data_IF_720236522116
#
_entry.id   IF_720236522116
#
_cell.length_a   1.000
_cell.length_b   1.000
_cell.length_c   1.000
_cell.angle_alpha   90.00
_cell.angle_beta   90.00
_cell.angle_gamma   90.00
#
_symmetry.space_group_name_H-M   'P 1'
#
loop_
_entity.id
_entity.type
_entity.pdbx_description
1 polymer ?
#
# COMPACT_ATOMS: atom_id res chain seq x y z
N UNK A 1 12.38 48.89 -85.48
CA UNK A 1 12.27 46.96 -85.55
C UNK A 1 12.40 46.87 -84.16
N UNK A 2 11.46 46.40 -83.83
CA UNK A 2 11.22 46.59 -82.33
C UNK A 2 10.85 44.15 -82.39
N UNK A 3 11.99 43.82 -81.47
CA UNK A 3 11.71 42.56 -81.40
C UNK A 3 10.48 42.00 -80.07
N UNK A 4 10.22 41.12 -80.84
CA UNK A 4 9.02 40.73 -80.03
C UNK A 4 9.85 39.74 -78.39
N UNK A 5 8.81 40.61 -77.52
CA UNK A 5 9.01 39.99 -75.81
C UNK A 5 8.61 38.36 -75.86
N UNK A 6 9.21 37.43 -75.32
CA UNK A 6 9.16 35.89 -75.49
C UNK A 6 7.62 36.03 -74.18
N UNK A 7 6.75 35.42 -74.70
CA UNK A 7 5.36 35.57 -73.24
C UNK A 7 5.79 33.92 -72.86
N UNK A 8 6.01 33.66 -71.47
CA UNK A 8 6.31 32.93 -70.53
C UNK A 8 5.85 33.23 -69.35
N UNK A 9 4.51 32.63 -69.30
CA UNK A 9 3.97 32.96 -67.68
C UNK A 9 2.75 32.13 -67.28
N UNK A 10 2.30 31.27 -67.71
CA UNK A 10 1.11 30.68 -67.05
C UNK A 10 1.40 29.19 -67.09
N UNK A 11 2.10 28.08 -67.82
CA UNK A 11 1.69 27.11 -67.70
C UNK A 11 3.33 26.46 -66.90
N UNK A 12 3.93 27.32 -66.95
CA UNK A 12 5.12 27.24 -66.56
C UNK A 12 5.21 27.58 -64.54
N UNK A 13 4.50 28.43 -64.49
CA UNK A 13 4.53 28.95 -63.28
C UNK A 13 3.54 28.00 -62.36
N UNK A 14 2.70 27.39 -62.71
CA UNK A 14 2.04 26.39 -61.88
C UNK A 14 2.69 24.90 -61.72
N UNK A 15 3.45 24.52 -62.56
CA UNK A 15 4.51 23.62 -62.50
C UNK A 15 5.88 23.93 -61.62
N UNK A 16 5.99 25.17 -61.86
CA UNK A 16 7.33 25.45 -60.71
C UNK A 16 6.48 25.78 -59.34
N UNK A 17 5.12 26.32 -59.18
CA UNK A 17 4.67 26.13 -57.61
C UNK A 17 4.39 24.69 -57.15
N UNK A 18 4.30 23.77 -57.94
CA UNK A 18 4.47 22.27 -57.59
C UNK A 18 5.55 21.85 -57.12
N UNK A 19 6.33 22.15 -58.09
CA UNK A 19 7.56 21.82 -57.79
C UNK A 19 8.43 22.08 -56.73
N UNK A 20 8.29 23.86 -56.30
CA UNK A 20 9.17 24.00 -55.81
C UNK A 20 7.95 23.91 -53.81
N UNK A 21 6.48 23.22 -54.18
CA UNK A 21 6.32 22.87 -52.82
C UNK A 21 6.57 21.18 -52.40
N UNK A 22 6.99 20.54 -53.58
CA UNK A 22 7.22 19.53 -53.34
C UNK A 22 8.65 19.38 -53.02
N UNK A 23 9.26 20.29 -53.24
CA UNK A 23 11.05 20.59 -52.83
C UNK A 23 10.79 21.51 -51.16
N UNK A 24 10.12 22.23 -51.52
CA UNK A 24 9.86 22.68 -50.01
C UNK A 24 9.37 21.54 -48.66
N UNK A 25 8.54 20.09 -49.32
CA UNK A 25 7.80 19.55 -49.10
C UNK A 25 9.66 18.23 -48.68
N UNK A 26 9.90 17.85 -49.66
CA UNK A 26 11.12 16.99 -49.95
C UNK A 26 12.10 17.81 -48.61
N UNK A 27 12.26 18.86 -48.70
CA UNK A 27 13.43 19.31 -47.95
C UNK A 27 13.07 19.60 -46.04
N UNK A 28 11.41 19.36 -45.99
CA UNK A 28 10.94 19.91 -44.84
C UNK A 28 11.33 18.13 -44.25
N UNK A 29 11.52 17.18 -45.30
CA UNK A 29 11.22 15.50 -45.11
C UNK A 29 12.28 15.39 -44.64
N UNK A 30 13.63 15.73 -45.01
CA UNK A 30 14.83 15.46 -45.47
C UNK A 30 15.24 16.28 -44.03
N UNK A 31 14.67 16.94 -43.42
CA UNK A 31 15.67 18.20 -42.81
C UNK A 31 15.19 17.71 -41.46
N UNK A 32 13.90 17.25 -41.14
CA UNK A 32 13.22 16.33 -40.31
C UNK A 32 12.95 14.90 -39.60
N UNK A 33 13.40 14.20 -40.78
CA UNK A 33 12.50 12.78 -40.54
C UNK A 33 13.73 12.09 -39.50
N UNK A 34 14.73 12.35 -39.48
CA UNK A 34 16.14 12.26 -38.84
C UNK A 34 15.59 12.21 -37.32
N UNK A 35 15.28 13.29 -36.82
CA UNK A 35 14.73 13.93 -35.43
C UNK A 35 13.16 12.92 -35.04
N UNK A 36 12.15 12.74 -36.29
CA UNK A 36 11.31 12.12 -35.90
C UNK A 36 11.25 10.79 -36.32
N UNK A 37 12.25 10.00 -36.41
CA UNK A 37 12.64 8.67 -36.55
C UNK A 37 13.41 8.46 -35.09
N UNK A 38 14.31 9.57 -34.50
CA UNK A 38 15.08 9.56 -33.57
C UNK A 38 13.56 9.35 -31.93
N UNK A 39 12.69 9.88 -32.37
CA UNK A 39 11.36 10.51 -31.50
C UNK A 39 10.49 8.64 -31.48
N UNK A 40 10.72 8.68 -32.55
CA UNK A 40 9.74 7.26 -32.72
C UNK A 40 10.50 6.26 -32.11
N UNK A 41 11.86 6.13 -32.25
CA UNK A 41 12.72 4.59 -32.15
C UNK A 41 12.65 4.86 -29.93
N UNK A 42 12.47 6.14 -29.96
CA UNK A 42 12.91 6.52 -28.19
C UNK A 42 11.25 5.88 -27.37
N UNK A 43 10.01 6.27 -28.02
CA UNK A 43 9.05 5.93 -27.84
C UNK A 43 8.99 3.78 -27.84
N UNK A 44 9.29 3.69 -28.99
CA UNK A 44 9.03 2.34 -29.08
C UNK A 44 9.98 1.65 -27.81
N UNK A 45 11.53 1.68 -27.33
CA UNK A 45 12.40 1.29 -26.62
C UNK A 45 11.71 1.91 -25.23
N UNK A 46 11.06 3.09 -25.40
CA UNK A 46 10.12 3.33 -23.73
C UNK A 46 9.03 2.14 -23.61
N UNK A 47 8.27 1.74 -24.52
CA UNK A 47 7.65 1.13 -24.70
C UNK A 47 7.46 -0.42 -24.23
N UNK A 48 9.11 -0.82 -24.70
CA UNK A 48 9.39 -2.28 -24.57
C UNK A 48 9.82 -2.33 -22.94
N UNK A 49 10.41 -1.25 -22.96
CA UNK A 49 11.33 -1.22 -21.32
C UNK A 49 10.20 -1.36 -20.47
N UNK A 50 8.61 -0.53 -20.79
CA UNK A 50 7.70 -0.72 -19.49
C UNK A 50 7.36 -1.98 -19.76
N UNK A 51 7.02 -2.62 -20.68
CA UNK A 51 6.53 -4.15 -21.05
C UNK A 51 7.04 -4.99 -20.55
N UNK A 52 8.84 -5.27 -20.32
CA UNK A 52 9.37 -5.62 -19.95
C UNK A 52 10.03 -5.34 -18.64
N UNK A 53 9.74 -4.56 -17.92
CA UNK A 53 9.39 -4.17 -16.52
C UNK A 53 8.28 -4.48 -15.76
N UNK A 54 6.90 -4.55 -16.23
CA UNK A 54 5.85 -4.98 -15.77
C UNK A 54 5.83 -6.28 -16.05
N UNK A 55 6.33 -7.05 -17.33
CA UNK A 55 6.50 -8.64 -17.43
C UNK A 55 7.57 -9.29 -16.42
N UNK A 56 8.40 -8.97 -15.94
CA UNK A 56 9.42 -8.71 -14.93
C UNK A 56 9.01 -9.09 -13.73
N UNK A 57 8.17 -8.00 -13.23
CA UNK A 57 7.49 -7.56 -11.97
C UNK A 57 6.25 -8.91 -11.70
N UNK A 58 5.39 -8.71 -12.84
CA UNK A 58 4.53 -10.28 -12.57
C UNK A 58 5.10 -11.09 -12.19
N UNK A 59 6.42 -11.88 -12.48
CA UNK A 59 7.08 -12.94 -12.80
C UNK A 59 7.54 -12.78 -11.27
N UNK A 60 8.18 -12.03 -10.62
CA UNK A 60 8.61 -11.51 -9.15
C UNK A 60 7.50 -12.10 -8.09
N UNK A 61 6.53 -11.00 -8.93
CA UNK A 61 5.05 -11.53 -7.52
C UNK A 61 4.55 -12.38 -7.74
N UNK A 62 4.08 -13.68 -8.86
CA UNK A 62 3.90 -14.72 -8.50
C UNK A 62 4.95 -15.79 -7.78
N UNK A 63 6.25 -15.36 -7.70
CA UNK A 63 7.09 -16.56 -7.05
C UNK A 63 6.68 -15.90 -5.38
N UNK A 64 6.90 -14.58 -5.29
CA UNK A 64 6.40 -14.24 -4.00
C UNK A 64 5.48 -14.74 -3.40
N UNK A 65 4.23 -14.51 -4.10
CA UNK A 65 2.99 -15.17 -4.15
C UNK A 65 3.25 -16.73 -3.39
N UNK A 66 3.86 -17.41 -4.28
CA UNK A 66 3.96 -18.88 -3.72
C UNK A 66 4.80 -19.24 -2.83
N UNK A 67 6.09 -18.18 -2.05
CA UNK A 67 6.72 -18.58 -1.05
C UNK A 67 5.84 -18.38 0.29
N UNK A 68 4.83 -17.04 -0.03
CA UNK A 68 3.74 -16.67 0.51
C UNK A 68 2.81 -17.53 1.20
N UNK A 69 2.42 -18.17 0.34
CA UNK A 69 1.64 -19.37 0.12
C UNK A 69 2.56 -20.74 1.17
N UNK A 70 3.29 -20.90 0.75
CA UNK A 70 4.10 -21.73 1.67
C UNK A 70 4.59 -21.67 2.80
N UNK A 71 4.87 -20.10 3.32
CA UNK A 71 4.66 -20.05 4.69
C UNK A 71 3.58 -20.13 5.41
N UNK A 72 2.88 -19.80 4.87
CA UNK A 72 1.35 -20.05 6.07
C UNK A 72 1.13 -21.49 5.53
N UNK A 73 1.84 -22.04 4.71
CA UNK A 73 1.25 -23.28 4.93
C UNK A 73 1.83 -24.26 5.87
N UNK A 74 3.12 -23.78 5.82
CA UNK A 74 4.14 -24.30 7.11
C UNK A 74 3.19 -23.76 8.54
N UNK A 75 3.12 -22.43 8.50
CA UNK A 75 2.23 -22.07 9.81
C UNK A 75 1.33 -22.27 10.37
N UNK A 76 0.49 -22.99 9.15
CA UNK A 76 -0.98 -24.00 9.39
C UNK A 76 -0.63 -25.03 10.24
N UNK A 77 0.80 -25.66 9.89
CA UNK A 77 1.09 -26.80 10.12
C UNK A 77 2.29 -26.70 11.92
N UNK A 78 2.11 -25.41 12.56
CA UNK A 78 3.43 -25.24 13.81
C UNK A 78 4.58 -25.33 13.31
N UNK A 79 5.23 -25.09 12.01
CA UNK A 79 6.38 -25.44 11.54
C UNK A 79 6.62 -23.85 11.50
N UNK A 80 6.83 -23.26 12.27
CA UNK A 80 7.72 -22.53 12.46
C UNK A 80 8.81 -22.16 12.64
N UNK A 81 9.75 -22.53 12.25
CA UNK A 81 11.28 -22.67 11.77
C UNK A 81 11.12 -22.32 10.46
N UNK A 82 10.14 -23.13 9.81
CA UNK A 82 9.58 -23.47 8.14
C UNK A 82 9.51 -21.93 7.46
N UNK A 83 8.48 -21.17 8.10
CA UNK A 83 7.48 -20.09 7.73
C UNK A 83 8.43 -19.24 8.42
N UNK A 84 9.39 -19.10 9.43
CA UNK A 84 10.85 -17.81 8.91
C UNK A 84 11.38 -18.21 8.42
N UNK A 85 11.98 -19.13 7.50
CA UNK A 85 12.73 -19.34 6.19
C UNK A 85 12.11 -19.07 5.04
N UNK A 86 10.94 -19.62 4.56
CA UNK A 86 10.55 -18.78 3.72
C UNK A 86 9.56 -17.61 3.56
N UNK A 87 9.80 -16.52 4.82
CA UNK A 87 9.53 -15.54 4.96
C UNK A 87 10.82 -14.40 5.19
N UNK A 88 11.96 -15.31 5.41
CA UNK A 88 13.21 -14.46 4.63
C UNK A 88 13.60 -14.47 3.48
N UNK A 89 13.10 -15.64 2.78
CA UNK A 89 13.30 -15.40 1.18
C UNK A 89 12.33 -14.27 0.42
N UNK A 90 11.06 -14.00 1.41
CA UNK A 90 10.45 -13.02 0.94
C UNK A 90 10.92 -11.72 1.08
N UNK A 91 11.34 -11.63 2.27
CA UNK A 91 11.81 -10.42 2.44
C UNK A 91 13.43 -10.17 2.05
N UNK A 92 14.03 -10.86 1.73
CA UNK A 92 15.93 -11.23 0.86
C UNK A 92 15.61 -11.01 -0.17
N UNK A 93 14.84 -11.69 -1.22
CA UNK A 93 14.98 -11.85 -2.73
C UNK A 93 13.55 -10.97 -3.40
N UNK A 94 12.37 -10.89 -2.15
CA UNK A 94 11.55 -10.38 -2.86
C UNK A 94 10.54 -9.06 -2.18
N UNK A 95 11.84 -8.39 -1.85
CA UNK A 95 11.31 -7.21 -0.96
C UNK A 95 10.62 -6.00 -1.34
N UNK A 96 10.36 -6.26 -2.71
CA UNK A 96 9.72 -5.03 -3.54
C UNK A 96 8.43 -5.80 -3.50
N UNK A 97 7.82 -6.63 -3.15
CA UNK A 97 6.68 -7.32 -3.87
C UNK A 97 5.12 -7.12 -2.53
N UNK A 98 4.40 -7.34 -3.00
CA UNK A 98 2.77 -7.13 -2.17
C UNK A 98 2.66 -7.65 -1.13
N UNK A 99 3.37 -8.93 -1.29
CA UNK A 99 3.53 -9.92 0.16
C UNK A 99 4.21 -9.55 1.15
N UNK A 100 4.92 -8.96 1.36
CA UNK A 100 5.67 -8.12 2.05
C UNK A 100 5.35 -7.64 3.43
N UNK A 101 4.52 -7.22 3.52
CA UNK A 101 3.44 -6.84 5.05
C UNK A 101 2.82 -7.95 5.55
N UNK A 102 2.54 -8.91 4.63
CA UNK A 102 1.77 -10.26 5.25
C UNK A 102 2.96 -10.98 5.59
N UNK A 103 3.82 -11.07 5.14
CA UNK A 103 5.43 -11.80 5.71
C UNK A 103 5.88 -10.94 6.92
N UNK A 104 6.07 -10.07 6.95
CA UNK A 104 6.40 -9.24 8.17
C UNK A 104 4.82 -9.92 9.62
N UNK A 105 4.00 -9.46 9.02
CA UNK A 105 2.59 -9.76 9.82
C UNK A 105 2.77 -11.28 10.27
N UNK A 106 3.30 -12.14 9.88
CA UNK A 106 3.79 -13.15 10.11
C UNK A 106 4.72 -13.88 10.98
N UNK A 107 5.74 -12.91 10.36
CA UNK A 107 6.91 -13.42 11.50
C UNK A 107 7.01 -12.36 12.80
N UNK A 108 5.95 -11.54 13.05
CA UNK A 108 5.59 -10.76 14.26
C UNK A 108 5.06 -11.73 14.88
N UNK A 109 3.55 -12.17 14.53
CA UNK A 109 2.98 -13.69 15.27
C UNK A 109 4.06 -14.65 16.28
N UNK A 110 4.82 -15.09 14.91
CA UNK A 110 5.82 -15.82 15.50
C UNK A 110 6.35 -15.60 16.78
N UNK A 111 6.88 -14.54 16.28
CA UNK A 111 7.74 -14.27 18.08
C UNK A 111 6.89 -13.65 18.94
N UNK A 112 5.51 -13.15 19.16
CA UNK A 112 4.51 -13.45 20.03
C UNK A 112 4.44 -14.27 20.63
N UNK A 113 4.24 -15.93 19.69
CA UNK A 113 3.91 -16.81 20.20
C UNK A 113 4.88 -17.70 20.88
N UNK A 114 6.36 -17.39 20.32
CA UNK A 114 7.09 -17.69 21.20
C UNK A 114 7.74 -16.94 22.67
N UNK A 115 6.74 -15.67 22.82
CA UNK A 115 7.45 -14.87 23.50
C UNK A 115 8.44 -13.76 23.64
N UNK A 116 9.03 -13.60 22.14
CA UNK A 116 9.87 -13.45 21.94
C UNK A 116 9.51 -11.91 21.51
N UNK A 117 9.00 -11.15 22.82
CA UNK A 117 7.91 -9.61 22.37
C UNK A 117 9.05 -8.62 21.64
N UNK A 118 10.24 -8.36 22.12
CA UNK A 118 10.75 -7.19 21.44
C UNK A 118 10.93 -7.45 20.00
N UNK A 119 11.90 -8.70 19.66
CA UNK A 119 11.32 -9.14 18.05
C UNK A 119 10.40 -9.04 17.06
N UNK A 120 8.86 -9.15 18.19
CA UNK A 120 7.78 -8.47 17.82
C UNK A 120 7.08 -7.67 17.37
N UNK A 121 7.48 -6.63 18.06
CA UNK A 121 7.42 -5.00 18.79
C UNK A 121 8.31 -4.68 17.63
N UNK A 122 9.30 -4.88 17.21
CA UNK A 122 10.06 -4.28 16.36
C UNK A 122 9.45 -4.32 14.65
N UNK A 123 9.18 -5.87 14.61
CA UNK A 123 8.44 -6.02 13.34
C UNK A 123 7.10 -5.62 13.31
N UNK A 124 6.45 -5.35 14.42
CA UNK A 124 5.23 -4.67 13.68
C UNK A 124 5.47 -3.13 13.51
N UNK A 125 6.27 -2.53 14.16
CA UNK A 125 6.63 -0.93 14.52
C UNK A 125 7.14 -0.82 12.84
N UNK A 126 7.90 -1.92 12.18
CA UNK A 126 8.00 -1.71 10.87
C UNK A 126 6.94 -1.70 9.94
N UNK A 127 6.08 -2.85 10.19
CA UNK A 127 4.54 -2.81 9.52
C UNK A 127 3.85 -1.18 9.38
N UNK A 128 3.61 -0.91 10.47
CA UNK A 128 3.18 0.77 11.05
C UNK A 128 3.58 1.18 10.57
N UNK A 129 4.84 1.79 9.90
CA UNK A 129 5.86 3.08 9.67
C UNK A 129 5.91 2.65 8.30
N UNK A 130 6.19 1.63 7.56
CA UNK A 130 7.00 1.14 6.02
C UNK A 130 4.93 0.58 5.61
N UNK A 131 4.55 0.06 5.95
CA UNK A 131 3.61 -0.23 5.35
C UNK A 131 2.04 0.07 5.72
N UNK A 132 1.83 1.16 6.27
CA UNK A 132 0.63 2.08 6.59
C UNK A 132 -0.41 2.25 5.35
N UNK A 133 0.00 1.76 3.92
CA UNK A 133 -0.83 1.37 2.72
C UNK A 133 -1.62 0.78 2.31
N UNK A 134 -1.31 -0.92 3.25
CA UNK A 134 -2.00 -1.96 3.53
C UNK A 134 -2.48 -1.89 4.63
N UNK A 135 -3.99 -1.26 4.78
CA UNK A 135 -4.89 -0.90 5.80
C UNK A 135 -4.88 -2.10 6.92
N UNK A 136 -5.91 -3.32 6.32
CA UNK A 136 -5.52 -4.51 6.92
C UNK A 136 -4.39 -4.89 7.82
N UNK A 137 -3.48 -4.89 7.12
CA UNK A 137 -2.53 -5.63 7.72
C UNK A 137 -1.17 -4.29 8.78
N UNK A 138 -1.37 -3.26 8.45
CA UNK A 138 -1.51 -1.92 9.63
C UNK A 138 -2.07 -2.04 10.79
N UNK A 139 -3.27 -1.87 10.28
CA UNK A 139 -4.46 -2.71 11.55
C UNK A 139 -4.31 -3.42 12.70
N UNK A 140 -4.08 -4.93 12.39
CA UNK A 140 -3.48 -5.80 12.49
C UNK A 140 -2.15 -5.53 13.62
N UNK A 141 -0.79 -5.21 12.88
CA UNK A 141 -0.06 -4.44 13.70
C UNK A 141 0.05 -3.59 14.85
N UNK A 142 -0.74 -2.26 14.61
CA UNK A 142 -1.34 -1.80 16.16
C UNK A 142 -2.09 -2.49 16.59
N UNK A 143 -2.52 -3.66 16.56
CA UNK A 143 -3.16 -4.63 17.84
C UNK A 143 -2.12 -5.56 18.31
N UNK A 144 -1.32 -6.03 17.17
CA UNK A 144 -0.27 -6.88 17.77
C UNK A 144 0.73 -6.11 19.07
N UNK A 145 1.10 -4.76 18.33
CA UNK A 145 1.81 -3.28 19.13
C UNK A 145 0.72 -3.16 20.57
N UNK A 146 -0.66 -3.38 20.79
CA UNK A 146 -1.32 -3.14 21.70
C UNK A 146 -0.97 -4.29 22.14
N UNK A 147 -1.22 -5.35 21.77
CA UNK A 147 -1.54 -6.93 23.16
C UNK A 147 -0.21 -7.02 23.58
N UNK A 148 1.05 -6.78 23.16
CA UNK A 148 2.26 -6.85 23.61
C UNK A 148 2.34 -6.24 24.86
N UNK A 149 1.96 -4.49 24.81
CA UNK A 149 1.98 -3.77 25.90
C UNK A 149 1.03 -3.78 27.00
N UNK A 150 -0.61 -4.65 26.65
CA UNK A 150 -1.19 -4.95 27.55
C UNK A 150 -0.46 -5.91 28.20
N UNK A 151 -0.04 -6.44 27.73
CA UNK A 151 1.00 -8.19 28.56
C UNK A 151 1.88 -7.75 29.17
N UNK A 152 2.42 -6.52 28.80
CA UNK A 152 3.50 -5.83 30.03
C UNK A 152 3.13 -5.32 31.02
N UNK A 153 1.35 -5.13 30.98
CA UNK A 153 0.67 -4.41 32.04
C UNK A 153 0.55 -2.54 31.58
N UNK A 154 1.27 -2.49 30.71
CA UNK A 154 1.27 -1.27 30.18
C UNK A 154 0.01 -0.49 29.65
N UNK A 155 -1.09 -0.83 30.28
CA UNK A 155 -2.35 -0.34 30.06
C UNK A 155 -2.55 0.85 29.51
N UNK A 156 -1.95 2.00 29.32
CA UNK A 156 -2.19 3.21 28.80
C UNK A 156 -1.35 3.52 27.60
N UNK A 157 -0.11 2.75 27.44
CA UNK A 157 -0.12 2.95 26.00
C UNK A 157 -0.85 1.40 25.05
N UNK A 158 -0.76 0.50 25.82
CA UNK A 158 -2.02 -0.50 25.14
C UNK A 158 -3.31 0.54 24.55
N UNK A 159 -4.17 0.84 25.54
CA UNK A 159 -4.73 1.86 24.75
C UNK A 159 -4.77 2.40 23.37
N UNK A 160 -3.65 3.41 23.53
CA UNK A 160 -2.43 4.35 22.45
C UNK A 160 -2.63 3.65 21.06
N UNK A 161 -2.05 2.01 21.54
CA UNK A 161 -2.37 1.74 20.12
C UNK A 161 -3.80 0.71 19.87
N UNK A 162 -4.26 0.57 20.55
CA UNK A 162 -5.76 0.17 20.00
C UNK A 162 -6.60 0.92 19.33
N UNK A 163 -6.52 2.50 20.21
CA UNK A 163 -6.84 3.87 19.63
C UNK A 163 -6.64 4.25 18.31
N UNK A 164 -5.23 4.14 17.97
CA UNK A 164 -4.40 4.17 16.69
C UNK A 164 -5.15 3.21 15.99
N UNK A 165 -5.13 1.89 15.78
CA UNK A 165 -5.80 0.66 15.05
C UNK A 165 -7.32 1.42 14.61
N UNK A 166 -7.96 1.91 15.47
CA UNK A 166 -9.19 2.40 14.91
C UNK A 166 -9.48 3.70 14.35
N UNK A 167 -8.68 4.59 14.73
CA UNK A 167 -8.55 5.69 14.65
C UNK A 167 -8.19 6.30 13.32
N UNK A 168 -6.68 5.28 12.74
CA UNK A 168 -6.48 5.32 11.24
C UNK A 168 -7.00 4.39 10.43
N UNK A 169 -7.71 3.57 10.73
CA UNK A 169 -8.04 2.68 10.18
C UNK A 169 -9.95 2.27 10.73
N UNK A 170 -10.43 3.37 9.97
CA UNK A 170 -12.07 3.44 10.34
C UNK A 170 -13.02 2.87 10.32
N UNK A 171 -12.74 2.41 8.80
CA UNK A 171 -13.64 1.21 7.82
C UNK A 171 -12.82 0.03 7.90
N UNK A 172 -12.00 -0.37 8.74
CA UNK A 172 -11.96 -1.48 9.20
C UNK A 172 -13.30 -2.31 9.95
N UNK A 173 -13.58 -3.64 9.80
CA UNK A 173 -14.47 -4.32 10.44
C UNK A 173 -14.34 -4.29 11.66
N UNK A 174 -12.57 -4.37 12.42
CA UNK A 174 -12.52 -4.58 13.58
C UNK A 174 -12.08 -3.50 14.33
N UNK A 175 -12.33 -2.44 13.41
CA UNK A 175 -12.12 -0.77 14.29
C UNK A 175 -12.88 -0.93 15.81
N UNK A 176 -14.49 -0.67 15.53
CA UNK A 176 -15.42 -1.08 16.97
C UNK A 176 -14.84 -1.60 17.74
N UNK A 177 -13.72 -3.34 17.55
CA UNK A 177 -13.50 -3.64 18.53
C UNK A 177 -12.19 -3.30 19.20
N UNK A 178 -11.16 -2.93 18.56
CA UNK A 178 -9.89 -2.00 19.08
C UNK A 178 -10.42 -1.13 20.25
N UNK A 179 -11.60 0.32 19.89
CA UNK A 179 -12.07 0.96 20.49
C UNK A 179 -12.55 0.17 22.02
N UNK A 180 -13.19 -0.93 21.88
CA UNK A 180 -13.85 -1.15 23.33
C UNK A 180 -12.17 -1.52 23.56
N UNK A 181 -11.19 -2.28 23.39
CA UNK A 181 -10.35 -2.70 23.77
C UNK A 181 -9.13 -1.56 24.90
N UNK A 182 -9.52 -0.55 24.05
CA UNK A 182 -8.66 0.60 24.74
C UNK A 182 -9.53 1.13 25.41
N UNK A 183 -10.78 1.10 25.65
CA UNK A 183 -11.47 1.33 26.79
C UNK A 183 -11.62 0.93 27.91
N UNK A 184 -11.55 -0.27 27.87
CA UNK A 184 -11.41 -1.69 29.12
C UNK A 184 -9.85 -1.48 29.32
N UNK A 185 -8.45 -1.06 28.93
CA UNK A 185 -7.16 -0.72 28.78
C UNK A 185 -7.75 0.38 30.16
N UNK A 186 -8.29 1.70 29.64
CA UNK A 186 -8.45 2.65 30.32
C UNK A 186 -9.48 2.40 31.52
N UNK A 187 -10.20 1.77 31.49
CA UNK A 187 -10.91 1.31 32.88
C UNK A 187 -10.21 0.69 33.81
N UNK A 188 -9.04 -0.32 33.49
CA UNK A 188 -8.15 -0.83 34.26
C UNK A 188 -7.23 -0.29 35.21
N UNK A 189 -7.03 1.22 34.30
CA UNK A 189 -6.18 2.25 35.78
C UNK A 189 -6.78 3.19 35.99
N UNK A 190 -8.42 2.80 36.10
CA UNK A 190 -9.18 3.83 36.73
C UNK A 190 -9.42 5.30 35.59
N UNK A 191 -8.84 5.15 34.73
CA UNK A 191 -9.13 6.74 33.50
C UNK A 191 -10.34 6.62 33.14
N UNK A 192 -11.02 6.62 33.69
CA UNK A 192 -12.84 6.10 33.79
C UNK A 192 -13.57 7.21 32.95
N UNK A 193 -13.29 8.14 32.87
CA UNK A 193 -13.88 9.38 31.98
C UNK A 193 -13.34 9.33 30.54
N UNK A 194 -12.29 8.68 30.33
CA UNK A 194 -11.48 8.31 29.00
C UNK A 194 -12.03 7.53 28.54
N UNK A 195 -11.92 6.02 29.30
CA UNK A 195 -13.10 5.08 28.90
C UNK A 195 -14.17 5.04 28.92
N UNK A 196 -15.28 6.04 29.16
CA UNK A 196 -16.65 6.83 28.69
C UNK A 196 -16.76 7.00 27.28
N UNK A 197 -15.55 7.93 27.20
CA UNK A 197 -15.49 8.61 25.66
C UNK A 197 -15.32 7.70 24.79
N UNK A 198 -14.69 6.74 24.92
CA UNK A 198 -14.00 5.62 23.90
C UNK A 198 -15.01 4.84 23.52
N UNK A 199 -15.94 4.14 24.50
CA UNK A 199 -17.44 3.49 24.59
C UNK A 199 -18.61 4.45 24.19
N UNK A 200 -18.74 5.81 24.39
CA UNK A 200 -19.44 6.85 23.61
C UNK A 200 -18.85 6.86 22.17
N UNK A 201 -17.54 6.70 21.40
CA UNK A 201 -17.60 6.59 20.29
C UNK A 201 -17.88 5.26 19.33
N UNK A 202 -17.89 3.77 19.93
CA UNK A 202 -18.32 2.84 19.58
C UNK A 202 -19.93 3.05 18.76
N UNK A 203 -20.59 3.72 20.25
CA UNK A 203 -22.22 3.68 20.18
C UNK A 203 -22.73 5.10 19.07
N UNK A 204 -21.38 5.34 18.72
CA UNK A 204 -21.73 7.06 17.76
C UNK A 204 -21.66 6.38 16.39
N UNK A 205 -20.61 6.23 16.22
CA UNK A 205 -20.08 5.44 14.88
C UNK A 205 -20.01 4.11 14.07
N UNK A 206 -20.15 3.07 15.35
CA UNK A 206 -20.25 1.91 14.98
C UNK A 206 -21.88 0.83 15.67
N UNK A 207 -22.99 1.88 15.81
CA UNK A 207 -24.04 1.41 16.64
C UNK A 207 -25.06 0.52 16.00
N UNK A 208 -24.22 -0.44 14.77
CA UNK A 208 -25.18 -1.68 14.47
C UNK A 208 -23.45 -3.00 14.81
N UNK A 209 -22.13 -2.10 15.04
CA UNK A 209 -21.76 -3.47 15.09
C UNK A 209 -21.70 -4.48 16.56
N UNK A 210 -20.96 -5.47 16.69
CA UNK A 210 -20.77 -6.44 17.59
C UNK A 210 -20.64 -5.90 18.88
N UNK A 211 -19.45 -4.62 18.89
CA UNK A 211 -18.89 -4.30 20.08
C UNK A 211 -19.71 -2.83 20.44
N UNK A 212 -20.24 -2.91 19.57
CA UNK A 212 -21.48 -1.66 20.29
C UNK A 212 -22.38 -2.35 21.67
N UNK A 213 -22.71 -3.55 21.91
CA UNK A 213 -23.19 -4.10 22.90
C UNK A 213 -22.65 -3.99 24.05
N UNK A 214 -20.82 -4.44 23.21
CA UNK A 214 -20.00 -4.41 24.45
C UNK A 214 -19.61 -3.33 25.62
N UNK A 215 -19.40 -2.02 24.19
CA UNK A 215 -19.39 -0.54 24.68
C UNK A 215 -20.66 -0.18 25.20
N UNK A 216 -21.74 -0.15 25.30
CA UNK A 216 -23.04 0.35 25.95
C UNK A 216 -22.91 -0.83 27.40
N UNK A 217 -23.20 -2.16 27.42
CA UNK A 217 -22.72 -2.48 28.99
C UNK A 217 -21.29 -2.10 30.05
N UNK A 218 -19.69 -2.08 29.32
CA UNK A 218 -19.11 -1.18 30.23
C UNK A 218 -19.14 0.52 30.27
N UNK A 219 -20.18 0.92 29.24
CA UNK A 219 -20.45 2.77 30.06
C UNK A 219 -21.16 2.41 31.17
N UNK A 220 -22.32 1.81 30.68
CA UNK A 220 -23.49 1.98 31.87
C UNK A 220 -22.64 1.26 33.11
N UNK A 221 -22.13 0.47 33.21
CA UNK A 221 -20.92 -0.11 34.58
C UNK A 221 -20.12 1.22 34.89
N UNK A 222 -19.57 1.57 34.15
CA UNK A 222 -19.19 3.17 34.54
C UNK A 222 -19.77 4.21 35.17
N UNK A 223 -20.89 4.16 34.93
CA UNK A 223 -21.40 5.20 34.55
C UNK A 223 -22.09 4.95 36.90
N UNK A 224 -22.53 3.79 36.53
CA UNK A 224 -22.79 3.23 38.26
C UNK A 224 -21.70 3.77 38.86
N UNK A 225 -20.56 3.85 38.80
CA UNK A 225 -19.45 4.13 39.60
C UNK A 225 -19.21 5.06 40.08
N UNK A 226 -20.08 6.16 39.45
CA UNK A 226 -19.64 8.03 39.93
C UNK A 226 -20.41 7.92 40.88
#
# INVERSE_FOLDING_TARGET
MLKPRKRLVKAQLKEDKLLTFTAKVQSYIDSYWKHAAIAVAAVVVLMFAITFIQSSGKSTEAKAGLEELLARDAYSRGEMDETLRRINVILDDYSGTSTVPTALMLKGRIYEQRGEFAQAEEVYNTIVRKHSNSPYIAHAAYIGLASIEFGRGENAKAASYYEDAAMKFQDHFNAPNALVQAGECLSKISRYEEAKRIYSIVLKQYPKSRSANSARSNLAELEFMD
#
